data_IF_711968119185
#
_entry.id   IF_711968119185
#
_cell.length_a   1.000
_cell.length_b   1.000
_cell.length_c   1.000
_cell.angle_alpha   90.00
_cell.angle_beta   90.00
_cell.angle_gamma   90.00
#
_symmetry.space_group_name_H-M   'P 1'
#
loop_
_entity.id
_entity.type
_entity.pdbx_description
1 polymer ?
#
# COMPACT_ATOMS: atom_id res chain seq x y z
N UNK A 1 -3.80 4.69 10.78
CA UNK A 1 -3.89 4.64 9.65
C UNK A 1 -4.86 3.05 9.02
N UNK A 2 -6.02 3.62 8.55
CA UNK A 2 -7.32 2.28 8.07
C UNK A 2 -6.51 1.87 6.95
N UNK A 3 -6.44 0.27 7.24
CA UNK A 3 -6.90 -0.89 6.43
C UNK A 3 -7.88 -1.65 6.86
N UNK A 4 -8.87 -1.64 5.41
CA UNK A 4 -10.22 -2.03 5.57
C UNK A 4 -10.39 -3.03 4.72
N UNK A 5 -11.40 -4.40 4.76
CA UNK A 5 -11.25 -5.26 3.73
C UNK A 5 -13.12 -5.71 3.79
N UNK A 6 -13.48 -5.56 2.33
CA UNK A 6 -15.26 -5.60 3.10
C UNK A 6 -15.72 -6.30 1.55
N UNK A 7 -16.82 -6.53 1.64
CA UNK A 7 -16.93 -7.22 0.10
C UNK A 7 -17.37 -6.18 -0.79
N UNK A 8 -17.05 -6.19 -1.70
CA UNK A 8 -17.25 -5.57 -2.88
C UNK A 8 -17.90 -6.02 -4.08
N UNK A 9 -17.59 -6.88 -4.62
CA UNK A 9 -18.83 -7.19 -5.78
C UNK A 9 -18.54 -8.77 -5.45
N UNK A 10 -19.84 -9.70 -6.18
CA UNK A 10 -20.09 -11.24 -6.26
C UNK A 10 -18.59 -12.28 -5.88
N UNK A 11 -18.38 -12.77 -4.58
CA UNK A 11 -17.11 -13.40 -4.54
C UNK A 11 -16.16 -12.61 -4.63
N UNK A 12 -15.93 -11.49 -4.24
CA UNK A 12 -14.32 -10.72 -3.92
C UNK A 12 -14.59 -9.63 -2.54
N UNK A 13 -13.45 -9.38 -2.30
CA UNK A 13 -13.13 -8.53 -1.08
C UNK A 13 -12.37 -7.69 -1.65
N UNK A 14 -12.86 -6.06 -1.18
CA UNK A 14 -12.04 -4.86 -1.87
C UNK A 14 -11.44 -4.46 -0.66
N UNK A 15 -10.06 -4.21 -0.46
CA UNK A 15 -8.96 -3.50 0.16
C UNK A 15 -8.92 -1.92 0.35
N UNK A 16 -8.97 -0.96 0.94
CA UNK A 16 -8.93 0.08 1.48
C UNK A 16 -7.90 0.48 2.10
N UNK A 17 -6.31 1.56 1.90
CA UNK A 17 -5.88 1.87 2.50
C UNK A 17 -5.95 3.11 2.82
N UNK A 18 -6.12 3.93 3.67
CA UNK A 18 -5.91 5.28 3.87
C UNK A 18 -4.73 5.99 4.68
N UNK A 19 -4.03 6.49 3.82
CA UNK A 19 -2.87 6.74 3.84
C UNK A 19 -2.68 8.18 4.82
N UNK A 20 -3.18 9.23 5.03
CA UNK A 20 -3.26 10.38 5.27
C UNK A 20 -4.39 10.23 6.56
N UNK A 21 -4.28 11.33 7.42
CA UNK A 21 -4.93 11.18 8.83
C UNK A 21 -5.92 12.30 8.38
N UNK A 22 -7.42 11.56 7.77
CA UNK A 22 -8.61 12.10 7.64
C UNK A 22 -9.12 12.12 8.97
N UNK A 23 -10.67 13.19 9.18
CA UNK A 23 -11.73 13.47 9.81
C UNK A 23 -12.24 12.32 9.58
N UNK A 24 -12.25 11.52 8.95
CA UNK A 24 -13.72 10.42 8.89
C UNK A 24 -12.79 9.50 9.11
N UNK A 25 -11.41 9.08 9.73
CA UNK A 25 -11.40 7.93 10.33
C UNK A 25 -11.61 7.74 11.77
N UNK A 26 -12.48 7.14 12.31
CA UNK A 26 -13.46 6.85 12.95
C UNK A 26 -13.03 6.29 13.92
N UNK A 27 -11.94 5.47 13.46
CA UNK A 27 -11.27 4.45 14.58
C UNK A 27 -12.49 2.68 14.11
N UNK A 28 -11.75 1.97 14.58
CA UNK A 28 -11.59 0.76 13.78
C UNK A 28 -13.60 0.67 14.26
N UNK A 29 -14.47 0.06 13.21
CA UNK A 29 -15.64 -0.42 13.15
C UNK A 29 -16.26 -1.46 14.84
N UNK A 30 -16.81 -0.77 15.41
CA UNK A 30 -18.00 -1.69 16.25
C UNK A 30 -18.17 -2.99 15.45
N UNK A 31 -18.25 -3.36 14.60
CA UNK A 31 -18.40 -4.47 13.62
C UNK A 31 -16.98 -5.08 13.23
N UNK A 32 -16.06 -5.12 14.06
CA UNK A 32 -15.05 -5.03 12.88
C UNK A 32 -15.05 -6.93 13.48
N UNK A 33 -14.65 -7.45 12.28
CA UNK A 33 -14.38 -9.15 12.46
C UNK A 33 -12.75 -9.70 13.00
N UNK A 34 -12.09 -8.77 12.69
CA UNK A 34 -10.32 -8.99 12.53
C UNK A 34 -10.20 -9.61 13.78
N UNK A 35 -10.66 -9.43 14.84
CA UNK A 35 -9.93 -10.08 16.13
C UNK A 35 -10.74 -11.01 16.55
N UNK A 36 -11.82 -12.08 15.82
CA UNK A 36 -12.18 -13.26 15.54
C UNK A 36 -11.64 -14.22 14.58
N UNK A 37 -10.37 -13.21 13.83
CA UNK A 37 -9.47 -14.28 12.74
C UNK A 37 -8.17 -14.08 13.03
N UNK A 38 -7.82 -12.67 13.96
CA UNK A 38 -6.12 -12.71 13.99
C UNK A 38 -6.08 -12.52 15.63
N UNK A 39 -4.84 -12.67 16.01
CA UNK A 39 -4.73 -12.27 17.40
C UNK A 39 -4.17 -10.88 17.65
N UNK A 40 -5.24 -10.46 18.77
CA UNK A 40 -5.06 -9.20 19.13
C UNK A 40 -3.61 -8.52 19.04
N UNK A 41 -2.59 -9.15 19.44
CA UNK A 41 -1.08 -8.71 19.77
C UNK A 41 -0.67 -8.45 17.94
N UNK A 42 -1.18 -9.50 17.20
CA UNK A 42 -0.77 -8.95 15.99
C UNK A 42 -1.39 -7.92 15.24
N UNK A 43 -2.09 -7.47 15.62
CA UNK A 43 -3.38 -6.69 14.72
C UNK A 43 -2.55 -5.52 15.35
N UNK A 44 -1.10 -4.85 14.93
CA UNK A 44 -0.30 -3.97 14.82
C UNK A 44 0.43 -3.74 13.51
N UNK A 45 1.11 -2.77 13.28
CA UNK A 45 2.12 -2.02 12.30
C UNK A 45 3.52 -1.88 13.02
N UNK A 46 4.47 -2.80 12.96
CA UNK A 46 5.60 -2.82 13.73
C UNK A 46 6.57 -1.35 13.08
N UNK A 47 7.33 -0.32 13.33
CA UNK A 47 7.95 -0.03 13.69
C UNK A 47 9.40 -0.50 13.64
N UNK A 48 10.71 -0.38 12.31
CA UNK A 48 11.49 -1.06 12.71
C UNK A 48 12.69 0.32 11.71
N UNK A 49 13.68 -0.30 12.84
CA UNK A 49 15.41 1.02 12.12
C UNK A 49 15.63 -0.04 11.22
N UNK A 50 16.28 0.08 10.03
CA UNK A 50 17.09 -0.66 9.40
C UNK A 50 17.60 0.49 8.04
N UNK A 51 18.70 1.09 8.82
CA UNK A 51 19.59 2.02 7.76
C UNK A 51 19.69 1.67 6.24
N UNK A 52 19.99 0.03 6.05
CA UNK A 52 20.24 -0.08 4.81
C UNK A 52 19.31 -0.75 3.91
N UNK A 53 18.31 -0.80 4.45
CA UNK A 53 17.28 -1.04 3.80
C UNK A 53 16.43 -0.35 2.50
N UNK A 54 16.65 0.68 2.63
CA UNK A 54 16.62 1.40 1.32
C UNK A 54 17.81 1.77 -0.30
N UNK A 55 19.09 0.49 -0.32
CA UNK A 55 19.71 -0.22 -0.78
C UNK A 55 18.69 -1.37 -1.83
N UNK A 56 18.09 -1.71 -0.97
CA UNK A 56 16.84 -2.46 -1.89
C UNK A 56 16.21 -1.84 -2.84
N UNK A 57 15.74 -0.77 -3.43
CA UNK A 57 15.66 0.33 -4.35
C UNK A 57 16.42 0.40 -5.35
N UNK A 58 17.70 0.39 -4.98
CA UNK A 58 18.76 0.69 -6.45
C UNK A 58 18.98 0.11 -7.22
N UNK A 59 18.31 -0.85 -7.15
CA UNK A 59 17.97 -2.22 -8.66
C UNK A 59 17.30 -1.92 -9.41
N UNK A 60 15.89 -1.08 -8.84
CA UNK A 60 14.88 -0.79 -9.30
C UNK A 60 14.69 0.32 -10.18
N UNK A 61 14.08 0.34 -11.00
CA UNK A 61 13.61 0.96 -12.26
C UNK A 61 12.83 2.26 -11.43
N UNK A 62 13.33 3.09 -11.80
CA UNK A 62 12.37 4.38 -11.23
C UNK A 62 12.04 4.74 -12.56
N UNK A 63 10.76 5.30 -12.91
CA UNK A 63 9.88 5.70 -13.89
C UNK A 63 10.28 7.21 -14.17
N UNK A 64 10.11 7.58 -15.09
CA UNK A 64 10.66 9.28 -15.72
C UNK A 64 9.32 9.94 -15.47
N UNK A 65 7.78 9.95 -15.59
CA UNK A 65 6.81 10.27 -14.85
C UNK A 65 6.63 10.46 -13.84
N UNK A 66 6.09 11.33 -12.88
CA UNK A 66 5.19 11.04 -11.96
C UNK A 66 4.32 10.10 -11.64
N UNK A 67 3.65 9.04 -10.73
CA UNK A 67 2.76 8.14 -10.68
C UNK A 67 1.41 8.81 -11.44
N UNK A 68 0.68 10.10 -11.65
CA UNK A 68 -0.48 10.64 -12.00
C UNK A 68 0.46 10.32 -13.77
N UNK A 69 1.59 11.31 -14.02
CA UNK A 69 1.75 11.13 -15.80
C UNK A 69 2.16 10.08 -16.45
N UNK A 70 2.23 8.74 -15.48
CA UNK A 70 2.39 7.45 -15.93
C UNK A 70 0.88 6.78 -15.95
N UNK A 71 0.04 7.40 -15.43
CA UNK A 71 -1.34 6.93 -15.61
C UNK A 71 -2.09 6.84 -16.42
N UNK A 72 -2.70 6.03 -17.39
CA UNK A 72 -3.10 5.67 -18.75
C UNK A 72 -2.39 5.76 -20.07
N UNK A 73 -0.76 5.70 -19.55
CA UNK A 73 0.51 5.81 -20.67
C UNK A 73 1.39 4.76 -19.98
N UNK A 74 0.83 3.77 -19.36
CA UNK A 74 2.28 2.95 -18.32
C UNK A 74 1.60 2.13 -17.68
N UNK A 75 0.67 2.45 -17.12
CA UNK A 75 -0.30 1.40 -16.30
C UNK A 75 -1.77 2.01 -16.47
N UNK A 76 -2.48 1.14 -15.71
CA UNK A 76 -3.91 1.45 -15.15
C UNK A 76 -4.18 1.17 -13.60
N UNK A 77 -5.27 1.60 -13.05
CA UNK A 77 -5.64 0.70 -11.73
C UNK A 77 -6.40 0.35 -11.34
N UNK A 78 -6.92 -0.72 -11.18
CA UNK A 78 -7.93 -2.04 -10.88
C UNK A 78 -9.04 -1.01 -9.83
N UNK A 79 -8.93 0.32 -9.21
CA UNK A 79 -10.17 0.65 -8.79
C UNK A 79 -9.75 2.10 -8.22
N UNK A 80 -9.08 2.46 -7.44
CA UNK A 80 -9.29 4.26 -7.18
C UNK A 80 -7.72 4.42 -6.48
N UNK A 81 -7.18 5.16 -6.62
CA UNK A 81 -6.24 5.77 -6.31
C UNK A 81 -6.11 7.42 -5.96
N UNK A 82 -6.66 7.86 -4.66
CA UNK A 82 -6.90 9.14 -4.39
C UNK A 82 -5.70 9.97 -4.11
N UNK A 83 -5.28 11.29 -4.69
CA UNK A 83 -4.75 11.95 -4.08
C UNK A 83 -4.86 13.50 -4.04
N UNK A 84 -3.89 13.93 -3.12
CA UNK A 84 -4.28 14.99 -2.94
C UNK A 84 -3.56 16.34 -3.59
N UNK A 85 -4.28 17.63 -3.80
CA UNK A 85 -3.89 18.76 -4.87
C UNK A 85 -2.38 18.49 -5.24
N UNK A 86 -1.09 18.26 -4.21
CA UNK A 86 -0.36 18.13 -4.53
C UNK A 86 0.16 16.84 -5.36
N UNK A 87 -0.62 15.91 -5.63
CA UNK A 87 -0.25 14.64 -6.35
C UNK A 87 0.48 13.37 -5.28
N UNK A 88 0.67 14.11 -3.98
CA UNK A 88 0.70 12.69 -3.22
C UNK A 88 -0.64 11.97 -2.35
N UNK A 89 -0.32 10.26 -2.73
CA UNK A 89 -1.59 9.47 -2.33
C UNK A 89 -2.22 9.68 -0.60
N UNK A 90 -3.38 9.83 -0.64
CA UNK A 90 -3.90 9.97 0.45
C UNK A 90 -5.23 8.52 0.58
N UNK A 91 -5.36 8.05 -0.76
CA UNK A 91 -5.62 6.20 -0.05
C UNK A 91 -6.05 5.30 -1.44
N UNK A 92 -5.85 5.07 -1.51
CA UNK A 92 -5.66 3.23 -2.26
C UNK A 92 -6.74 2.53 -2.20
N UNK A 93 -7.54 1.61 -3.41
CA UNK A 93 -8.04 0.54 -3.12
C UNK A 93 -7.71 -0.56 -4.42
N UNK A 94 -8.13 -1.86 -3.82
CA UNK A 94 -7.15 -2.93 -4.22
C UNK A 94 -8.35 -4.31 -4.26
N UNK A 95 -8.29 -5.29 -5.45
CA UNK A 95 -9.09 -6.72 -4.54
C UNK A 95 -8.32 -7.24 -4.15
N UNK A 96 -8.33 -8.12 -2.68
CA UNK A 96 -7.49 -8.74 -2.34
C UNK A 96 -8.48 -10.14 -1.91
N UNK A 97 -7.96 -11.19 -2.07
CA UNK A 97 -8.39 -12.60 -1.54
C UNK A 97 -8.43 -12.20 0.55
N UNK A 98 -9.82 -12.66 1.06
CA UNK A 98 -9.81 -12.50 2.45
C UNK A 98 -8.55 -13.14 3.19
N UNK A 99 -8.35 -14.36 2.71
CA UNK A 99 -7.09 -15.05 3.60
C UNK A 99 -5.73 -14.53 3.54
N UNK A 100 -5.48 -13.70 2.26
CA UNK A 100 -4.65 -13.25 1.76
C UNK A 100 -4.23 -11.70 2.51
N UNK A 101 -5.69 -10.80 2.99
CA UNK A 101 -5.24 -9.89 4.04
C UNK A 101 -5.22 -10.32 5.68
N UNK A 102 -6.20 -11.31 5.76
CA UNK A 102 -5.55 -12.11 7.06
C UNK A 102 -4.44 -12.56 7.32
N UNK A 103 -3.60 -13.25 6.33
CA UNK A 103 -2.15 -13.64 6.35
C UNK A 103 -1.46 -12.33 6.40
N UNK A 104 -1.41 -11.22 5.72
CA UNK A 104 -0.72 -9.90 5.92
C UNK A 104 -0.72 -9.92 7.31
N UNK A 105 -1.85 -9.51 8.02
CA UNK A 105 -2.08 -9.10 9.11
C UNK A 105 -1.16 -9.87 10.49
N UNK A 106 -1.19 -11.60 10.36
CA UNK A 106 -0.56 -12.30 10.74
C UNK A 106 0.86 -12.17 10.60
N UNK A 107 1.56 -12.06 9.65
CA UNK A 107 2.50 -12.01 9.49
C UNK A 107 3.43 -10.59 9.84
N UNK A 108 2.76 -9.80 10.07
CA UNK A 108 2.91 -8.18 10.34
C UNK A 108 3.64 -8.05 8.96
N UNK A 109 3.10 -8.23 8.07
CA UNK A 109 3.94 -7.41 6.59
C UNK A 109 3.32 -6.26 6.56
N UNK A 110 2.49 -5.89 6.85
CA UNK A 110 2.55 -3.94 6.86
C UNK A 110 3.65 -3.55 7.83
N UNK A 111 4.52 -2.84 7.85
CA UNK A 111 5.42 -2.16 8.55
C UNK A 111 5.82 -1.09 7.99
N UNK A 112 6.47 -0.42 9.49
CA UNK A 112 7.41 0.95 9.13
C UNK A 112 8.20 0.83 9.11
N UNK A 113 9.33 1.05 7.78
CA UNK A 113 11.16 0.80 8.58
C UNK A 113 11.34 2.73 7.96
N UNK A 114 12.18 2.70 8.94
CA UNK A 114 13.26 4.14 8.94
C UNK A 114 14.30 3.32 7.65
N UNK A 115 14.70 4.35 7.24
CA UNK A 115 15.84 3.58 6.65
C UNK A 115 16.50 4.87 6.26
N UNK A 116 17.89 4.45 5.38
CA UNK A 116 18.71 5.85 4.44
C UNK A 116 18.58 5.35 3.14
N UNK A 117 17.74 6.66 2.29
CA UNK A 117 17.72 5.71 0.61
C UNK A 117 18.24 6.91 -0.01
N UNK A 118 19.80 6.98 -1.15
CA UNK A 118 20.04 8.25 -1.98
C UNK A 118 20.57 9.96 -0.96
N UNK A 119 21.24 9.31 0.29
CA UNK A 119 22.04 10.16 1.28
C UNK A 119 20.64 11.11 1.91
N UNK A 120 19.69 10.84 1.99
CA UNK A 120 18.39 10.94 2.67
C UNK A 120 17.42 10.23 3.93
N UNK A 121 17.04 10.34 4.90
CA UNK A 121 16.01 9.83 6.06
C UNK A 121 14.69 9.41 4.88
N UNK A 122 14.38 8.48 5.08
CA UNK A 122 12.94 7.97 4.70
C UNK A 122 12.51 6.69 5.58
N UNK A 123 10.85 6.79 5.66
CA UNK A 123 10.16 6.02 6.33
C UNK A 123 9.52 5.08 4.82
N UNK A 124 10.02 3.97 4.90
CA UNK A 124 8.84 3.04 4.22
C UNK A 124 7.56 2.34 4.40
N UNK A 125 6.63 2.36 3.91
CA UNK A 125 5.82 1.58 4.83
C UNK A 125 5.35 0.50 3.36
N UNK A 126 5.29 -0.87 3.82
CA UNK A 126 4.60 -1.77 2.87
C UNK A 126 3.53 -1.85 3.36
N UNK A 127 3.18 -2.36 1.94
CA UNK A 127 1.61 -3.02 1.51
C UNK A 127 1.44 -4.55 1.36
N UNK A 128 2.85 -5.82 1.38
CA UNK A 128 2.89 -6.72 0.58
C UNK A 128 4.05 -7.45 1.83
N UNK A 129 4.50 -8.73 1.50
CA UNK A 129 5.29 -9.49 1.99
C UNK A 129 6.75 -8.81 1.46
N UNK A 130 7.47 -9.16 2.33
CA UNK A 130 8.86 -8.28 2.05
C UNK A 130 9.15 -8.64 0.71
N UNK A 131 9.37 -10.35 0.36
CA UNK A 131 9.88 -10.77 -0.99
C UNK A 131 9.30 -10.00 -1.78
N UNK A 132 7.87 -9.50 -1.95
CA UNK A 132 7.37 -8.62 -2.98
C UNK A 132 7.42 -7.12 -3.06
N UNK A 133 7.98 -6.92 -1.84
CA UNK A 133 8.51 -5.42 -2.38
C UNK A 133 9.42 -5.44 -2.13
N UNK A 134 10.54 -6.13 -1.84
CA UNK A 134 12.05 -6.34 -2.73
C UNK A 134 12.37 -6.96 -4.01
N UNK A 135 10.54 -6.97 -4.46
CA UNK A 135 11.17 -7.99 -5.72
C UNK A 135 11.46 -6.46 -6.80
N UNK A 136 13.04 -6.99 -7.84
CA UNK A 136 14.01 -6.06 -8.22
C UNK A 136 13.14 -5.54 -9.55
N UNK A 137 11.94 -6.55 -9.85
CA UNK A 137 11.17 -6.01 -11.09
C UNK A 137 10.16 -5.17 -10.90
N UNK A 138 10.05 -4.72 -9.75
CA UNK A 138 9.17 -3.80 -9.42
C UNK A 138 9.86 -2.70 -9.90
N UNK A 139 8.52 -1.26 -9.87
CA UNK A 139 8.82 -0.09 -10.64
C UNK A 139 8.88 0.60 -9.28
N UNK A 140 9.62 2.36 -9.65
CA UNK A 140 9.35 3.27 -8.62
C UNK A 140 9.01 3.99 -9.14
N UNK A 141 7.43 5.21 -8.76
CA UNK A 141 7.23 5.90 -9.27
C UNK A 141 7.50 7.48 -8.32
N UNK A 142 7.76 8.32 -8.62
CA UNK A 142 7.51 9.63 -7.89
C UNK A 142 5.85 10.15 -7.47
N UNK A 143 5.60 10.20 -6.64
CA UNK A 143 4.68 11.18 -6.77
C UNK A 143 4.91 12.48 -6.82
N UNK A 144 5.87 13.22 -6.59
CA UNK A 144 5.50 14.49 -7.07
C UNK A 144 7.19 14.82 -7.87
N UNK A 145 7.57 15.89 -8.23
CA UNK A 145 8.38 16.32 -8.61
C UNK A 145 9.49 17.00 -7.36
N UNK A 146 9.23 16.90 -6.11
CA UNK A 146 10.20 16.91 -5.24
C UNK A 146 10.96 15.85 -4.41
N UNK A 147 10.52 14.29 -5.21
CA UNK A 147 11.20 13.50 -5.05
C UNK A 147 11.50 13.42 -3.13
N UNK A 148 10.04 13.67 -2.86
CA UNK A 148 10.46 13.56 -1.15
C UNK A 148 9.35 12.11 -0.98
N UNK A 149 8.34 11.38 -2.42
CA UNK A 149 7.59 10.58 -1.60
C UNK A 149 7.41 9.69 -3.07
N UNK A 150 7.62 8.56 -3.06
CA UNK A 150 7.65 7.48 -4.05
C UNK A 150 6.79 6.01 -3.67
N UNK A 151 6.39 5.47 -4.51
CA UNK A 151 5.60 4.45 -4.26
C UNK A 151 6.44 3.32 -5.08
N UNK A 152 6.37 2.54 -4.59
CA UNK A 152 7.25 0.75 -4.85
C UNK A 152 5.84 0.33 -6.12
N UNK A 153 5.73 -0.26 -7.03
CA UNK A 153 4.78 -0.62 -7.67
C UNK A 153 5.22 -2.15 -8.19
N UNK A 154 4.55 -3.14 -8.46
CA UNK A 154 4.49 -3.77 -9.86
C UNK A 154 3.47 -3.82 -10.30
N UNK A 155 3.78 -3.92 -12.14
CA UNK A 155 2.95 -3.92 -12.90
C UNK A 155 2.16 -5.66 -13.32
N UNK A 156 1.07 -5.49 -12.97
CA UNK A 156 0.95 -6.88 -13.12
C UNK A 156 -0.58 -7.06 -14.61
N UNK A 157 -0.39 -8.27 -15.37
CA UNK A 157 -1.27 -8.02 -16.14
C UNK A 157 -2.74 -8.06 -15.12
N UNK A 158 -3.95 -7.83 -16.30
CA UNK A 158 -5.41 -7.51 -16.02
C UNK A 158 -5.70 -8.92 -15.48
N UNK A 159 -6.64 -9.31 -14.77
CA UNK A 159 -7.31 -10.27 -14.98
C UNK A 159 -8.53 -10.35 -14.12
N UNK A 160 -9.75 -10.52 -14.82
CA UNK A 160 -11.51 -10.29 -14.36
C UNK A 160 -11.57 -11.75 -13.53
N UNK A 161 -11.44 -11.93 -12.55
CA UNK A 161 -11.96 -13.31 -11.44
C UNK A 161 -11.34 -14.54 -12.37
N UNK A 162 -9.95 -14.34 -12.26
CA UNK A 162 -8.80 -15.21 -13.32
C UNK A 162 -9.15 -15.87 -14.14
N UNK A 163 -10.13 -15.15 -15.20
CA UNK A 163 -10.64 -16.32 -16.65
C UNK A 163 -10.26 -14.73 -17.74
N UNK A 164 -9.94 -13.76 -17.53
CA UNK A 164 -10.00 -13.00 -18.95
C UNK A 164 -8.12 -12.32 -18.40
N UNK A 165 -7.48 -12.56 -19.30
CA UNK A 165 -6.03 -11.81 -19.54
C UNK A 165 -6.27 -10.70 -20.45
N UNK A 166 -5.91 -9.71 -20.05
CA UNK A 166 -5.40 -8.78 -20.64
C UNK A 166 -3.62 -8.30 -20.62
N UNK A 167 -3.70 -9.27 -21.47
CA UNK A 167 -1.53 -8.99 -21.40
C UNK A 167 -1.39 -7.75 -21.80
N UNK A 168 -1.86 -6.88 -23.13
CA UNK A 168 -1.50 -5.56 -22.95
C UNK A 168 -2.01 -4.03 -22.33
N UNK A 169 -2.88 -4.70 -21.32
CA UNK A 169 -3.33 -4.11 -20.03
C UNK A 169 -2.82 -4.17 -19.19
N UNK A 170 -2.14 -3.07 -18.09
CA UNK A 170 -1.16 -4.04 -16.86
C UNK A 170 -1.82 -2.68 -15.84
N UNK A 171 -1.84 -3.21 -14.25
CA UNK A 171 -2.52 -2.91 -13.43
C UNK A 171 -1.32 -2.99 -12.28
N UNK A 172 -1.01 -1.18 -11.95
CA UNK A 172 -0.76 -1.08 -10.44
C UNK A 172 -1.08 -1.11 -9.06
N UNK A 173 0.32 -2.69 -8.88
CA UNK A 173 -0.14 -2.80 -7.18
C UNK A 173 0.89 -2.54 -6.43
N UNK A 174 0.32 -1.80 -5.53
CA UNK A 174 1.37 -1.52 -4.78
C UNK A 174 1.77 -1.85 -4.09
N UNK A 175 3.20 -2.01 -3.39
CA UNK A 175 4.00 -2.62 -2.64
C UNK A 175 4.54 -2.14 -1.27
N UNK A 176 4.93 -0.57 -1.90
CA UNK A 176 5.36 0.03 -0.73
C UNK A 176 5.14 1.56 -0.68
N UNK A 177 5.11 2.61 -0.18
CA UNK A 177 5.03 3.60 0.05
C UNK A 177 6.60 4.06 0.31
N UNK A 178 7.38 4.99 0.04
CA UNK A 178 8.57 5.69 0.47
C UNK A 178 8.22 6.97 0.44
N UNK A 179 8.75 7.74 2.01
CA UNK A 179 8.34 9.21 2.35
C UNK A 179 9.19 9.51 3.04
N UNK A 180 9.49 11.05 2.86
CA UNK A 180 10.52 11.89 3.56
C UNK A 180 9.06 12.80 4.48
N UNK A 181 8.28 12.59 4.38
CA UNK A 181 6.89 13.65 4.54
C UNK A 181 6.63 13.48 5.98
N UNK A 182 6.74 13.50 6.68
CA UNK A 182 5.90 13.14 8.45
C UNK A 182 4.85 13.79 8.40
N UNK A 183 4.65 15.07 7.79
CA UNK A 183 3.59 16.22 7.97
C UNK A 183 2.65 15.42 6.95
N UNK A 184 2.83 14.52 6.23
CA UNK A 184 1.68 14.25 5.47
C UNK A 184 1.48 12.41 5.81
N UNK A 185 2.34 12.07 6.52
CA UNK A 185 2.29 10.46 6.32
C UNK A 185 3.12 10.58 7.99
N UNK A 186 2.40 11.06 8.76
CA UNK A 186 2.91 10.99 10.45
C UNK A 186 3.07 9.51 11.13
N UNK A 187 4.16 9.31 11.15
CA UNK A 187 4.39 7.67 12.18
C UNK A 187 3.54 7.11 12.74
N UNK A 188 3.29 7.62 13.91
CA UNK A 188 2.22 7.55 14.82
C UNK A 188 0.77 7.16 14.25
N UNK A 189 0.31 8.02 13.27
CA UNK A 189 -1.12 7.66 12.43
C UNK A 189 -0.75 6.51 11.86
N UNK A 190 0.71 5.77 11.30
CA UNK A 190 1.05 4.55 10.46
C UNK A 190 1.71 3.35 11.21
N UNK A 191 1.70 3.76 12.67
CA UNK A 191 2.28 2.49 13.61
C UNK A 191 0.88 2.15 14.40
N UNK A 192 -0.58 3.18 13.93
CA UNK A 192 -1.66 2.40 15.03
C UNK A 192 -2.87 2.48 13.94
N UNK A 193 -2.71 1.06 12.94
CA UNK A 193 -3.81 0.90 12.49
C UNK A 193 -4.91 0.56 13.17
N UNK A 194 -6.08 1.00 11.89
CA UNK A 194 -7.37 0.84 12.55
C UNK A 194 -7.48 -0.60 11.17
N UNK A 195 -7.23 -1.46 11.60
CA UNK A 195 -7.34 -2.54 10.58
C UNK A 195 -8.93 -3.63 11.10
N UNK A 196 -9.95 -2.94 9.82
CA UNK A 196 -11.16 -3.26 10.06
C UNK A 196 -11.35 -4.27 8.60
N UNK A 197 -12.43 -5.51 9.24
CA UNK A 197 -13.01 -6.70 8.34
C UNK A 197 -14.09 -6.61 8.41
N UNK A 198 -14.95 -6.72 7.70
CA UNK A 198 -16.26 -6.64 6.93
C UNK A 198 -16.19 -8.10 6.31
N UNK A 199 -17.18 -9.28 6.68
CA UNK A 199 -17.31 -10.56 5.77
C UNK A 199 -18.38 -10.86 5.18
N UNK A 200 -19.71 -9.91 6.48
CA UNK A 200 -20.78 -10.24 5.53
C UNK A 200 -21.42 -8.30 5.11
N UNK A 201 -22.33 -8.76 4.06
CA UNK A 201 -22.77 -7.73 3.39
C UNK A 201 -24.11 -7.09 3.80
#
# INVERSE_FOLDING_TARGET
MRISCSPGFPGSMIGSIDLQPTKFNTGVSSKSEIIHHVDPELIAIPYIEDPGFGSTFDVMKIMKGTYQEEFQESYDVEFTIDVDKKGYITQFEHTFALERYLDLVRTQSYKVIKTNWKGRSFHVMTYSYMEEVCNPDNLIFRCDPAEDVFVVAELVPYSVGGVVVQPNNVYLHLRALISARDDLYPIDYMCEPDFDLSIEA
#
